data_IF_346969069035
#
_entry.id   IF_346969069035
#
_cell.length_a   1.000
_cell.length_b   1.000
_cell.length_c   1.000
_cell.angle_alpha   90.00
_cell.angle_beta   90.00
_cell.angle_gamma   90.00
#
_symmetry.space_group_name_H-M   'P 1'
#
loop_
_entity.id
_entity.type
_entity.pdbx_description
1 polymer ?
#
# COMPACT_ATOMS: atom_id res chain seq x y z
N UNK A 1 20.34 -0.53 32.04
CA UNK A 1 21.63 -0.62 31.42
C UNK A 1 21.02 -0.86 30.02
N UNK A 2 21.88 -0.13 28.67
CA UNK A 2 21.98 0.44 27.35
C UNK A 2 22.34 -1.49 27.12
N UNK A 3 21.03 -1.89 26.33
CA UNK A 3 20.97 -3.20 25.55
C UNK A 3 22.39 -3.42 24.60
N UNK A 4 22.77 -4.92 25.69
CA UNK A 4 23.88 -4.87 24.52
C UNK A 4 23.44 -6.50 23.27
N UNK A 5 22.51 -6.12 22.98
CA UNK A 5 22.22 -7.41 22.37
C UNK A 5 22.13 -7.07 20.65
N UNK A 6 22.73 -7.60 20.07
CA UNK A 6 22.89 -7.60 18.49
C UNK A 6 21.41 -8.08 18.05
N UNK A 7 20.69 -7.07 16.81
CA UNK A 7 19.59 -7.24 16.77
C UNK A 7 19.73 -8.18 15.58
N UNK A 8 20.96 -8.04 14.60
CA UNK A 8 20.95 -9.35 14.05
C UNK A 8 22.55 -9.47 13.68
N UNK A 9 22.42 -10.66 13.40
CA UNK A 9 23.56 -11.23 12.52
C UNK A 9 24.08 -11.70 11.09
N UNK A 10 24.90 -11.45 10.60
CA UNK A 10 25.25 -12.07 9.05
C UNK A 10 25.62 -13.60 9.34
N UNK A 11 25.31 -14.76 8.42
CA UNK A 11 25.85 -15.93 7.94
C UNK A 11 26.21 -16.32 6.80
N UNK A 12 27.29 -16.03 6.62
CA UNK A 12 28.64 -16.17 5.47
C UNK A 12 28.18 -17.36 4.70
N UNK A 13 28.06 -18.29 4.87
CA UNK A 13 28.03 -19.53 4.21
C UNK A 13 26.43 -19.56 2.84
N UNK A 14 25.29 -18.88 3.65
CA UNK A 14 24.03 -18.40 3.44
C UNK A 14 24.03 -17.06 2.86
N UNK A 15 25.14 -16.39 2.86
CA UNK A 15 24.85 -14.91 2.40
C UNK A 15 23.48 -13.97 3.53
N UNK A 16 23.01 -14.43 4.27
CA UNK A 16 21.82 -14.58 4.82
C UNK A 16 22.13 -13.32 6.48
N UNK A 17 21.21 -12.69 6.14
CA UNK A 17 21.17 -11.75 7.55
C UNK A 17 19.65 -12.90 8.74
N UNK A 18 20.34 -13.16 9.97
CA UNK A 18 19.69 -13.90 10.63
C UNK A 18 19.25 -13.02 11.82
N UNK A 19 17.82 -12.78 11.88
CA UNK A 19 17.42 -11.89 12.76
C UNK A 19 17.50 -12.35 14.32
N UNK A 20 18.46 -11.52 15.20
CA UNK A 20 18.52 -12.63 16.22
C UNK A 20 17.48 -12.57 17.45
N UNK A 21 16.48 -11.54 17.59
CA UNK A 21 15.17 -12.60 18.21
C UNK A 21 14.62 -13.43 17.63
N UNK A 22 14.28 -13.45 16.26
CA UNK A 22 13.59 -14.51 15.88
C UNK A 22 14.21 -15.87 15.97
N UNK A 23 15.75 -15.50 15.97
CA UNK A 23 16.10 -17.50 16.27
C UNK A 23 16.33 -17.67 17.65
N UNK A 24 16.30 -16.53 18.48
CA UNK A 24 16.60 -17.32 19.99
C UNK A 24 15.17 -17.57 20.24
N UNK A 25 14.03 -16.97 19.86
CA UNK A 25 12.89 -17.30 20.15
C UNK A 25 11.87 -18.39 19.75
N UNK A 26 12.38 -18.90 18.86
CA UNK A 26 12.04 -20.03 17.59
C UNK A 26 12.72 -21.27 17.99
N UNK A 27 14.22 -20.99 18.76
CA UNK A 27 14.96 -22.50 18.41
C UNK A 27 14.94 -23.22 19.52
N UNK A 28 15.22 -24.44 18.82
CA UNK A 28 15.26 -25.24 20.47
C UNK A 28 16.40 -25.72 21.45
N UNK A 29 16.30 -25.86 22.30
CA UNK A 29 17.45 -26.01 23.25
C UNK A 29 19.03 -26.59 22.28
N UNK A 30 18.48 -27.87 21.79
CA UNK A 30 19.12 -28.51 21.34
C UNK A 30 20.04 -27.28 19.77
N UNK A 31 19.46 -27.15 19.55
CA UNK A 31 19.81 -26.12 18.00
C UNK A 31 20.34 -24.92 18.72
N UNK A 32 20.03 -24.57 19.82
CA UNK A 32 20.51 -23.71 20.55
C UNK A 32 22.28 -23.79 21.02
N UNK A 33 22.20 -24.77 21.55
CA UNK A 33 23.45 -25.86 22.21
C UNK A 33 24.69 -25.34 20.81
N UNK A 34 24.26 -26.74 20.13
CA UNK A 34 24.36 -26.97 18.57
C UNK A 34 25.49 -26.01 18.17
N UNK A 35 24.54 -24.74 17.70
CA UNK A 35 24.81 -23.39 17.35
C UNK A 35 26.08 -22.41 18.05
N UNK A 36 25.88 -22.77 19.02
CA UNK A 36 26.40 -21.89 20.47
C UNK A 36 27.71 -22.49 20.32
N UNK A 37 28.03 -24.50 20.18
CA UNK A 37 29.50 -24.89 19.82
C UNK A 37 30.31 -24.86 18.60
N UNK A 38 29.08 -24.51 17.47
CA UNK A 38 29.67 -24.65 16.16
C UNK A 38 30.63 -23.10 15.86
N UNK A 39 29.94 -21.85 16.72
CA UNK A 39 30.43 -20.60 16.35
C UNK A 39 31.91 -20.31 17.24
N UNK A 40 31.30 -21.44 18.33
CA UNK A 40 33.14 -21.34 19.74
C UNK A 40 34.26 -21.90 18.49
N UNK A 41 33.75 -23.20 17.68
CA UNK A 41 34.81 -23.93 17.42
C UNK A 41 35.66 -23.41 15.97
N UNK A 42 34.48 -22.73 15.46
CA UNK A 42 34.89 -22.11 13.83
C UNK A 42 35.32 -20.78 14.17
N UNK A 43 35.26 -20.02 15.42
CA UNK A 43 35.58 -18.31 15.33
C UNK A 43 36.57 -18.08 14.87
N UNK A 44 37.98 -18.76 14.76
CA UNK A 44 38.82 -18.14 14.83
C UNK A 44 39.58 -18.67 13.13
N UNK A 45 38.93 -19.54 12.64
CA UNK A 45 39.21 -20.43 11.33
C UNK A 45 38.07 -19.94 10.34
N UNK A 46 37.22 -20.63 10.45
CA UNK A 46 35.83 -20.22 9.21
C UNK A 46 34.44 -19.62 10.33
N UNK A 47 34.58 -18.67 10.62
CA UNK A 47 33.31 -17.82 11.40
C UNK A 47 32.13 -18.26 10.41
N UNK A 48 31.04 -18.82 11.48
CA UNK A 48 29.40 -19.16 10.90
C UNK A 48 28.69 -18.31 10.96
N UNK A 49 29.12 -17.09 12.29
CA UNK A 49 28.17 -16.09 12.22
C UNK A 49 29.22 -14.80 12.40
N UNK A 50 28.73 -14.03 12.37
CA UNK A 50 29.32 -12.56 11.63
C UNK A 50 28.63 -11.55 12.08
N UNK A 51 29.27 -10.17 12.68
CA UNK A 51 28.66 -9.40 12.64
C UNK A 51 28.03 -8.40 11.77
N UNK A 52 26.70 -8.39 11.68
CA UNK A 52 25.80 -8.02 10.47
C UNK A 52 26.29 -6.03 10.16
N UNK A 53 27.20 -5.55 10.88
CA UNK A 53 27.92 -3.97 11.18
C UNK A 53 29.62 -4.40 10.83
N UNK A 54 30.11 -4.81 11.63
CA UNK A 54 31.48 -5.18 11.36
C UNK A 54 32.33 -6.32 11.09
N UNK A 55 31.67 -7.40 10.45
CA UNK A 55 31.83 -9.19 10.25
C UNK A 55 32.60 -9.11 11.08
N UNK A 56 33.47 -8.91 12.09
CA UNK A 56 33.54 -9.75 13.45
C UNK A 56 32.88 -11.30 13.73
N UNK A 57 33.77 -11.71 13.77
CA UNK A 57 33.15 -13.39 14.88
C UNK A 57 32.27 -12.87 15.90
N UNK A 58 30.72 -13.28 15.93
CA UNK A 58 30.12 -12.97 17.04
C UNK A 58 29.65 -14.36 17.92
N UNK A 59 29.51 -14.24 18.88
CA UNK A 59 29.31 -15.66 20.05
C UNK A 59 28.18 -15.47 21.17
N UNK A 60 27.38 -16.82 20.92
CA UNK A 60 26.33 -16.39 21.83
C UNK A 60 26.47 -16.84 23.31
N UNK A 61 26.11 -15.56 24.09
CA UNK A 61 26.00 -15.75 25.16
C UNK A 61 24.78 -15.63 25.86
N UNK A 62 24.70 -16.05 27.51
CA UNK A 62 23.43 -16.12 28.42
C UNK A 62 23.88 -15.09 29.70
N UNK A 63 22.43 -14.55 30.42
CA UNK A 63 22.75 -13.91 31.28
C UNK A 63 22.72 -15.20 32.92
N UNK A 64 23.08 -14.64 33.85
CA UNK A 64 22.52 -15.50 35.08
C UNK A 64 20.72 -15.68 35.31
N UNK A 65 20.61 -14.82 34.62
CA UNK A 65 18.42 -14.67 34.37
C UNK A 65 18.33 -15.86 32.95
N UNK A 66 19.44 -16.44 32.48
CA UNK A 66 19.22 -17.26 31.13
C UNK A 66 18.51 -16.44 30.02
N UNK A 67 18.62 -15.06 30.20
CA UNK A 67 18.20 -14.19 28.98
C UNK A 67 19.48 -14.94 28.11
N UNK A 68 19.70 -15.31 26.42
CA UNK A 68 20.02 -15.76 25.66
C UNK A 68 20.29 -14.51 24.75
N UNK A 69 21.83 -14.21 23.93
CA UNK A 69 21.60 -13.02 22.79
C UNK A 69 23.11 -13.17 22.24
N UNK A 70 23.23 -12.25 21.01
CA UNK A 70 24.05 -12.75 19.90
C UNK A 70 25.54 -11.28 20.70
N UNK A 71 26.90 -11.67 20.93
CA UNK A 71 27.61 -10.87 21.04
C UNK A 71 28.78 -10.44 20.83
N UNK A 72 29.85 -10.02 20.61
CA UNK A 72 31.14 -9.41 20.32
C UNK A 72 31.77 -10.32 21.52
N UNK A 73 33.27 -11.33 21.14
CA UNK A 73 33.95 -11.41 21.68
C UNK A 73 34.66 -10.12 22.78
N UNK A 74 35.37 -10.62 24.32
CA UNK A 74 35.34 -9.48 25.37
C UNK A 74 36.91 -9.22 24.53
N UNK A 75 37.67 -9.24 24.19
CA UNK A 75 39.04 -8.70 22.98
C UNK A 75 38.65 -8.36 21.34
N UNK A 76 37.88 -8.50 20.90
CA UNK A 76 37.15 -7.74 19.92
C UNK A 76 37.53 -6.54 19.12
N UNK A 77 37.89 -5.74 18.40
CA UNK A 77 38.01 -4.84 17.80
C UNK A 77 36.62 -3.82 18.01
N UNK A 78 37.11 -2.28 18.38
CA UNK A 78 35.86 -1.93 18.39
C UNK A 78 34.67 -2.08 17.11
N UNK A 79 33.16 -1.73 17.52
CA UNK A 79 32.49 -2.06 16.46
C UNK A 79 31.31 -0.86 16.68
N UNK A 80 30.86 0.01 15.82
CA UNK A 80 29.75 0.77 15.96
C UNK A 80 28.44 0.64 16.97
N UNK A 81 27.98 -0.59 16.85
CA UNK A 81 26.99 -1.09 18.16
C UNK A 81 27.50 -1.69 19.22
N UNK A 82 28.81 -1.17 19.56
CA UNK A 82 29.17 -1.94 21.07
C UNK A 82 28.86 -0.61 21.81
N UNK A 83 28.60 -0.61 22.61
CA UNK A 83 28.09 0.33 23.93
C UNK A 83 29.78 1.63 24.06
N UNK A 84 30.35 1.47 23.90
CA UNK A 84 31.67 1.85 23.84
C UNK A 84 32.51 2.65 22.82
N UNK A 85 31.37 3.05 21.93
CA UNK A 85 31.93 3.20 20.30
C UNK A 85 31.92 4.90 20.73
N UNK A 86 33.02 5.70 20.12
CA UNK A 86 33.14 6.75 19.98
C UNK A 86 33.46 7.14 18.26
N UNK A 87 32.96 6.62 17.25
CA UNK A 87 32.78 6.83 15.77
C UNK A 87 32.04 7.74 15.40
N UNK A 88 32.81 9.17 14.70
CA UNK A 88 32.08 9.57 13.38
C UNK A 88 31.52 8.84 12.32
N UNK A 89 30.24 9.81 11.84
CA UNK A 89 29.26 8.59 10.85
C UNK A 89 29.96 8.28 9.53
N UNK A 90 31.21 9.00 9.26
CA UNK A 90 32.24 8.79 8.02
C UNK A 90 32.84 7.00 8.89
N UNK A 91 33.35 7.15 9.85
CA UNK A 91 34.35 6.35 10.32
C UNK A 91 33.03 4.61 10.82
N UNK A 92 32.07 4.89 10.91
CA UNK A 92 30.91 4.03 11.10
C UNK A 92 30.88 3.30 9.63
N UNK A 93 30.11 4.69 9.03
CA UNK A 93 30.87 3.93 6.98
C UNK A 93 31.92 3.55 6.86
N UNK A 94 32.62 3.67 6.61
CA UNK A 94 34.31 3.48 6.59
C UNK A 94 34.46 1.99 6.90
N UNK A 95 33.99 1.56 8.28
CA UNK A 95 33.94 0.46 9.11
C UNK A 95 32.94 -0.72 8.64
N UNK A 96 31.54 -0.24 8.21
CA UNK A 96 30.07 -0.81 7.01
C UNK A 96 31.33 -1.17 6.20
N UNK A 97 31.73 -0.40 5.38
CA UNK A 97 32.11 -0.76 3.75
C UNK A 97 33.19 -1.47 3.69
N UNK A 98 34.17 -1.28 4.95
CA UNK A 98 35.71 -2.08 4.80
C UNK A 98 35.54 -3.53 5.65
N UNK A 99 33.95 -3.70 6.30
CA UNK A 99 33.83 -4.83 6.93
C UNK A 99 32.88 -5.86 6.02
N UNK A 100 32.30 -5.38 5.40
CA UNK A 100 31.68 -6.18 3.78
C UNK A 100 32.49 -6.44 2.96
N UNK A 101 33.34 -7.62 3.38
CA UNK A 101 33.51 -8.72 2.31
C UNK A 101 32.43 -9.17 1.25
N UNK A 102 33.04 -8.71 0.26
CA UNK A 102 31.76 -9.28 -0.68
C UNK A 102 31.19 -10.94 -0.68
N UNK A 103 30.51 -11.32 -0.39
CA UNK A 103 30.13 -12.39 -0.54
C UNK A 103 29.53 -13.59 -1.41
N UNK A 104 29.80 -14.77 -1.32
CA UNK A 104 29.86 -16.06 -2.00
C UNK A 104 28.83 -15.68 -2.84
N UNK A 105 27.54 -14.99 -2.54
CA UNK A 105 26.17 -15.49 -3.65
C UNK A 105 26.72 -13.94 -4.59
N UNK A 106 26.93 -13.07 -3.91
CA UNK A 106 27.36 -11.96 -4.53
C UNK A 106 28.46 -12.41 -5.81
N UNK A 107 29.95 -12.57 -5.46
CA UNK A 107 30.71 -12.96 -6.29
C UNK A 107 30.37 -13.54 -8.02
N UNK A 108 29.19 -14.89 -6.73
CA UNK A 108 28.55 -15.98 -8.30
C UNK A 108 27.70 -15.30 -8.96
N UNK A 109 27.03 -14.56 -8.58
CA UNK A 109 25.83 -14.32 -9.59
C UNK A 109 26.29 -12.55 -9.95
N UNK A 110 27.59 -12.02 -9.60
CA UNK A 110 28.56 -11.13 -10.70
C UNK A 110 29.03 -12.02 -11.46
N UNK A 111 29.58 -12.92 -11.07
CA UNK A 111 30.10 -13.66 -12.93
C UNK A 111 29.29 -13.92 -13.66
N UNK A 112 28.21 -14.52 -13.17
CA UNK A 112 27.34 -15.42 -13.83
C UNK A 112 26.31 -14.02 -14.84
N UNK A 113 26.24 -12.67 -14.60
CA UNK A 113 25.72 -11.77 -14.62
C UNK A 113 26.11 -11.43 -16.11
N UNK A 114 27.45 -11.26 -15.83
CA UNK A 114 29.20 -10.82 -16.74
C UNK A 114 28.93 -11.42 -17.68
N UNK A 115 28.94 -13.04 -17.47
CA UNK A 115 29.03 -14.64 -18.70
C UNK A 115 27.59 -14.07 -19.38
N UNK A 116 26.28 -13.76 -18.86
CA UNK A 116 25.12 -13.63 -19.97
C UNK A 116 25.45 -12.05 -20.66
N UNK A 117 25.92 -11.50 -20.15
CA UNK A 117 26.28 -10.43 -21.08
C UNK A 117 27.21 -10.44 -21.94
N UNK A 118 28.00 -11.42 -22.13
CA UNK A 118 29.14 -11.59 -22.95
C UNK A 118 29.00 -12.71 -23.61
N UNK A 119 27.48 -13.64 -23.48
CA UNK A 119 26.88 -13.97 -24.90
C UNK A 119 25.51 -13.45 -25.30
N UNK A 120 24.86 -12.44 -24.82
CA UNK A 120 24.26 -11.73 -25.55
C UNK A 120 24.89 -10.86 -26.70
N UNK A 121 24.55 -10.96 -27.49
CA UNK A 121 24.17 -10.36 -28.79
C UNK A 121 23.86 -8.63 -28.67
N UNK A 122 23.14 -8.43 -27.43
CA UNK A 122 22.49 -6.68 -27.52
C UNK A 122 24.07 -6.17 -27.24
N UNK A 123 24.62 -6.53 -26.10
CA UNK A 123 25.77 -6.21 -25.51
C UNK A 123 26.87 -5.76 -26.21
N UNK A 124 27.83 -5.40 -26.07
CA UNK A 124 29.56 -5.34 -26.99
C UNK A 124 30.44 -6.28 -26.04
N UNK A 125 31.20 -6.97 -26.77
CA UNK A 125 32.19 -7.42 -26.41
C UNK A 125 32.95 -7.26 -25.20
N UNK A 126 32.87 -5.82 -24.97
CA UNK A 126 34.05 -5.16 -23.88
C UNK A 126 32.85 -5.30 -22.80
N UNK A 127 33.01 -6.16 -22.05
CA UNK A 127 32.07 -6.26 -20.77
C UNK A 127 33.12 -6.28 -19.53
N UNK A 128 33.10 -5.86 -18.60
CA UNK A 128 34.29 -4.76 -17.66
C UNK A 128 33.58 -5.46 -16.62
N UNK A 129 34.24 -6.48 -16.02
CA UNK A 129 34.05 -6.57 -14.20
C UNK A 129 34.78 -5.59 -12.97
N UNK A 130 34.33 -5.06 -12.24
CA UNK A 130 34.69 -4.11 -10.93
C UNK A 130 35.42 -2.88 -11.98
N UNK A 131 35.33 -2.55 -13.24
CA UNK A 131 36.32 -1.16 -13.63
C UNK A 131 36.26 0.01 -12.54
N UNK A 132 37.45 0.40 -13.23
CA UNK A 132 37.37 2.06 -12.21
C UNK A 132 36.55 3.09 -13.23
N UNK A 133 35.44 3.18 -12.99
CA UNK A 133 34.63 4.12 -13.97
C UNK A 133 35.30 5.68 -13.39
N UNK A 134 35.77 5.94 -14.16
CA UNK A 134 35.95 7.73 -13.81
C UNK A 134 34.57 8.90 -14.25
N UNK A 135 34.73 9.83 -13.97
CA UNK A 135 33.70 10.92 -14.31
C UNK A 135 34.66 11.17 -15.63
N UNK A 136 33.78 11.73 -16.45
CA UNK A 136 33.91 11.90 -17.81
C UNK A 136 33.94 13.81 -17.37
N UNK A 137 35.20 14.56 -17.27
CA UNK A 137 35.48 15.64 -17.22
C UNK A 137 35.72 16.17 -18.91
N UNK A 138 35.37 17.30 -19.17
CA UNK A 138 35.63 17.76 -20.27
C UNK A 138 36.73 18.83 -20.24
N UNK A 139 37.39 19.01 -19.54
CA UNK A 139 38.49 19.47 -18.55
C UNK A 139 39.65 19.31 -17.31
N UNK A 140 40.29 18.76 -17.46
CA UNK A 140 41.35 18.47 -16.56
C UNK A 140 41.51 17.36 -15.85
N UNK A 141 41.63 16.53 -14.89
CA UNK A 141 41.65 15.38 -14.05
C UNK A 141 40.84 14.94 -13.53
N UNK A 142 40.37 14.03 -13.84
CA UNK A 142 38.69 13.45 -12.98
C UNK A 142 39.02 13.27 -11.43
N UNK A 143 38.07 14.03 -10.58
CA UNK A 143 38.05 14.03 -9.17
C UNK A 143 37.15 13.39 -8.45
N UNK A 144 36.38 12.79 -9.30
CA UNK A 144 35.62 11.78 -8.73
C UNK A 144 35.70 10.23 -9.63
N UNK A 145 35.60 8.88 -8.50
CA UNK A 145 35.64 7.37 -9.53
C UNK A 145 34.31 6.43 -8.57
N UNK A 146 34.12 5.40 -9.22
CA UNK A 146 32.91 4.42 -8.91
C UNK A 146 33.89 3.20 -9.07
N UNK A 147 33.57 1.89 -8.79
CA UNK A 147 33.63 0.83 -9.13
C UNK A 147 32.16 0.18 -9.26
N UNK A 148 31.43 0.11 -10.26
CA UNK A 148 30.24 -0.63 -10.35
C UNK A 148 31.14 -2.22 -10.30
N UNK A 149 29.65 -2.72 -10.59
CA UNK A 149 29.94 -4.38 -10.55
C UNK A 149 30.09 -4.95 -11.95
N UNK A 150 29.55 -3.90 -12.64
CA UNK A 150 30.21 -4.67 -14.28
C UNK A 150 29.52 -3.18 -15.30
N UNK A 151 30.43 -2.80 -16.26
CA UNK A 151 30.08 -2.18 -17.30
C UNK A 151 30.08 -2.72 -18.24
N UNK A 152 29.18 -2.29 -19.32
CA UNK A 152 29.25 -2.45 -20.59
C UNK A 152 28.22 -1.79 -21.67
N UNK A 153 28.66 -1.71 -22.70
CA UNK A 153 28.10 -0.91 -24.01
C UNK A 153 26.53 -1.90 -24.68
N UNK A 154 25.56 -1.17 -24.16
CA UNK A 154 24.70 -1.66 -25.04
C UNK A 154 24.30 -1.03 -26.55
N UNK A 155 24.45 -2.11 -27.48
CA UNK A 155 25.08 -1.70 -28.68
C UNK A 155 24.15 -0.89 -29.22
N UNK A 156 22.77 -1.46 -29.85
CA UNK A 156 21.62 0.04 -29.96
C UNK A 156 21.82 1.47 -29.41
N UNK A 157 22.13 2.20 -30.17
CA UNK A 157 22.48 3.86 -29.55
C UNK A 157 23.87 3.79 -28.93
N UNK A 158 24.34 3.14 -28.86
CA UNK A 158 25.94 2.45 -28.12
C UNK A 158 25.49 3.37 -26.74
N UNK A 159 24.80 3.11 -25.37
CA UNK A 159 24.35 3.51 -24.66
C UNK A 159 25.53 2.61 -22.93
N UNK A 160 26.21 3.52 -23.07
CA UNK A 160 26.95 3.13 -21.47
C UNK A 160 26.21 2.49 -20.62
N UNK A 161 26.00 1.40 -20.34
CA UNK A 161 24.99 0.29 -19.22
C UNK A 161 26.69 0.01 -18.18
N UNK A 162 25.90 0.32 -16.59
CA UNK A 162 26.51 -0.16 -15.63
C UNK A 162 25.44 -1.31 -14.60
N UNK A 163 25.74 -1.86 -14.36
CA UNK A 163 24.82 -3.23 -13.53
C UNK A 163 25.38 -3.33 -11.94
N UNK A 164 24.94 -3.08 -11.16
CA UNK A 164 24.61 -2.73 -9.64
C UNK A 164 24.07 -3.99 -9.42
N UNK A 165 25.23 -5.17 -8.39
CA UNK A 165 24.40 -5.94 -7.86
C UNK A 165 24.22 -5.96 -6.43
N UNK A 166 22.45 -5.72 -5.99
CA UNK A 166 22.38 -5.76 -4.58
C UNK A 166 22.05 -6.79 -3.91
N UNK A 167 22.73 -7.61 -2.70
CA UNK A 167 22.72 -8.36 -2.34
C UNK A 167 22.16 -8.50 -0.46
N UNK A 168 22.65 -6.78 -0.26
CA UNK A 168 22.39 -6.43 1.30
C UNK A 168 21.61 -5.26 1.46
N UNK A 169 20.95 -4.61 2.14
CA UNK A 169 20.51 -3.44 2.42
C UNK A 169 21.96 -2.24 2.38
N UNK A 170 21.50 -0.93 2.14
CA UNK A 170 22.80 -0.19 1.97
C UNK A 170 21.95 1.21 2.55
N UNK A 171 22.55 2.17 2.43
CA UNK A 171 22.06 3.72 3.15
C UNK A 171 21.48 4.12 1.45
N UNK A 172 20.54 4.59 1.78
CA UNK A 172 19.86 5.55 0.65
C UNK A 172 20.37 7.04 0.33
N UNK A 173 21.22 7.48 1.04
CA UNK A 173 22.18 8.40 0.45
C UNK A 173 23.16 7.70 -0.68
N UNK A 174 23.68 6.35 -0.32
CA UNK A 174 24.86 5.81 -1.19
C UNK A 174 24.05 5.71 -2.22
N UNK A 175 22.73 5.13 -2.35
CA UNK A 175 21.97 4.28 -3.80
C UNK A 175 21.98 5.83 -4.34
N UNK A 176 21.64 6.83 -3.75
CA UNK A 176 21.58 8.27 -4.91
C UNK A 176 22.57 9.00 -5.10
N UNK A 177 23.60 8.38 -4.60
CA UNK A 177 25.18 9.22 -4.57
C UNK A 177 25.35 8.40 -6.03
N UNK A 178 25.56 6.93 -6.09
CA UNK A 178 25.57 6.00 -7.74
C UNK A 178 24.75 6.72 -8.37
N UNK A 179 23.45 6.53 -8.30
CA UNK A 179 22.69 7.29 -9.39
C UNK A 179 23.44 8.18 -9.83
N UNK A 180 23.02 9.43 -9.15
CA UNK A 180 23.60 10.63 -9.65
C UNK A 180 24.91 10.64 -10.37
N UNK A 181 25.89 9.61 -10.07
CA UNK A 181 27.23 9.79 -10.37
C UNK A 181 26.76 8.93 -11.88
N UNK A 182 26.29 8.14 -11.93
CA UNK A 182 26.16 7.36 -13.40
C UNK A 182 25.63 8.59 -14.08
N UNK A 183 24.45 8.90 -13.86
CA UNK A 183 23.42 9.92 -14.40
C UNK A 183 23.80 11.45 -15.30
N UNK A 184 25.24 11.62 -14.22
CA UNK A 184 25.73 13.19 -14.45
C UNK A 184 26.93 12.66 -15.76
N UNK A 185 27.20 11.72 -15.52
CA UNK A 185 27.96 10.65 -16.91
C UNK A 185 27.62 10.09 -17.76
N UNK A 186 26.19 10.25 -17.86
CA UNK A 186 25.44 10.06 -19.63
C UNK A 186 25.32 8.26 -19.26
N UNK A 187 25.44 7.54 -18.09
CA UNK A 187 25.44 6.06 -17.73
C UNK A 187 24.19 5.34 -17.60
N UNK A 188 23.69 4.52 -17.97
CA UNK A 188 22.57 3.92 -17.62
C UNK A 188 22.85 3.36 -16.35
N UNK A 189 22.21 3.22 -15.10
CA UNK A 189 22.74 2.41 -14.42
C UNK A 189 21.28 1.20 -13.85
N UNK A 190 21.97 0.11 -14.32
CA UNK A 190 20.64 -1.28 -14.08
C UNK A 190 20.91 -1.60 -12.57
N UNK A 191 19.98 -1.61 -11.65
CA UNK A 191 20.01 -2.63 -10.25
C UNK A 191 19.71 -4.03 -10.50
N UNK A 192 20.62 -4.82 -9.82
CA UNK A 192 20.17 -6.40 -10.13
C UNK A 192 20.01 -7.02 -8.57
N UNK A 193 18.99 -7.55 -8.68
CA UNK A 193 18.89 -8.04 -6.71
C UNK A 193 18.72 -9.74 -7.29
N UNK A 194 19.19 -10.23 -6.30
CA UNK A 194 18.95 -11.93 -5.98
C UNK A 194 17.90 -12.69 -5.58
N UNK A 195 16.75 -11.17 -4.68
CA UNK A 195 15.66 -11.84 -4.35
C UNK A 195 15.07 -10.81 -4.26
N UNK A 196 13.84 -10.80 -4.40
CA UNK A 196 12.61 -9.25 -4.02
C UNK A 196 11.47 -10.09 -2.99
N UNK A 197 11.59 -8.82 -1.89
CA UNK A 197 10.85 -8.67 -0.19
C UNK A 197 10.16 -7.56 -0.69
N UNK A 198 9.07 -7.44 -0.34
CA UNK A 198 8.41 -6.08 -1.18
C UNK A 198 7.99 -5.74 0.37
N UNK A 199 8.72 -6.00 1.56
CA UNK A 199 8.86 -5.62 2.76
C UNK A 199 10.34 -4.70 3.22
N UNK A 200 11.24 -4.93 1.96
CA UNK A 200 12.18 -4.53 2.74
C UNK A 200 12.34 -3.04 1.80
N UNK A 201 12.85 -1.62 2.76
CA UNK A 201 12.51 -0.57 2.35
C UNK A 201 13.65 -0.62 1.20
N UNK A 202 15.21 -0.53 1.30
CA UNK A 202 15.95 -0.15 0.64
C UNK A 202 15.47 -0.50 -0.92
N UNK A 203 15.29 -1.65 -0.72
CA UNK A 203 14.47 -2.42 -2.08
C UNK A 203 13.55 -1.50 -3.06
N UNK A 204 12.68 -1.24 -2.45
CA UNK A 204 11.54 -0.42 -2.57
C UNK A 204 12.21 1.24 -3.23
N UNK A 205 13.34 1.90 -2.08
CA UNK A 205 13.58 2.78 -2.02
C UNK A 205 13.99 3.14 -4.00
N UNK A 206 15.09 2.18 -3.98
CA UNK A 206 15.75 1.91 -5.86
C UNK A 206 14.36 1.57 -6.62
N UNK A 207 13.29 0.43 -6.40
CA UNK A 207 11.93 0.20 -7.62
C UNK A 207 11.17 1.95 -7.43
N UNK A 208 10.60 2.52 -6.37
CA UNK A 208 9.92 3.24 -6.64
C UNK A 208 10.59 4.39 -7.35
N UNK A 209 12.26 4.87 -7.26
CA UNK A 209 12.75 5.37 -7.76
C UNK A 209 12.73 4.90 -9.59
N UNK A 210 12.33 4.46 -9.59
CA UNK A 210 13.14 3.24 -11.09
C UNK A 210 11.64 2.94 -11.82
N UNK A 211 10.10 3.77 -11.78
CA UNK A 211 9.26 3.83 -11.76
C UNK A 211 8.13 2.03 -11.34
N UNK A 212 8.68 2.10 -9.67
CA UNK A 212 8.57 0.89 -9.16
C UNK A 212 9.00 -0.48 -9.75
N UNK A 213 9.52 -0.49 -10.72
CA UNK A 213 10.37 -1.62 -11.61
C UNK A 213 11.62 -2.13 -10.59
N UNK A 214 11.67 -3.51 -10.63
CA UNK A 214 13.23 -4.08 -10.03
C UNK A 214 13.51 -5.53 -10.09
N UNK A 215 14.19 -5.28 -10.43
CA UNK A 215 14.78 -6.33 -11.47
C UNK A 215 15.96 -7.66 -10.84
N UNK A 216 15.16 -9.00 -10.86
CA UNK A 216 15.93 -9.94 -10.38
C UNK A 216 16.11 -11.45 -11.18
N UNK A 217 17.42 -11.37 -10.30
CA UNK A 217 18.21 -12.39 -11.11
C UNK A 217 18.02 -13.90 -10.70
N UNK A 218 16.69 -14.47 -10.63
CA UNK A 218 15.97 -15.66 -9.91
C UNK A 218 16.53 -16.40 -10.59
N UNK A 219 16.05 -17.53 -10.17
CA UNK A 219 16.38 -18.84 -10.80
C UNK A 219 15.88 -19.25 -12.16
N UNK A 220 14.54 -18.55 -12.64
CA UNK A 220 13.87 -18.80 -13.40
C UNK A 220 14.57 -17.90 -14.35
N UNK A 221 14.85 -16.68 -14.08
CA UNK A 221 15.77 -15.79 -15.22
C UNK A 221 16.91 -16.35 -15.57
N UNK A 222 17.70 -17.01 -14.39
CA UNK A 222 19.21 -17.94 -14.82
C UNK A 222 19.05 -18.69 -16.23
N UNK A 223 17.96 -19.51 -15.27
CA UNK A 223 17.69 -20.83 -16.25
C UNK A 223 17.55 -20.25 -18.33
N UNK A 224 16.54 -19.38 -18.14
CA UNK A 224 15.97 -18.97 -19.12
C UNK A 224 17.10 -17.93 -20.02
N UNK A 225 18.44 -17.07 -18.82
CA UNK A 225 19.40 -16.50 -19.70
C UNK A 225 20.85 -17.62 -20.45
N UNK A 226 20.29 -18.54 -19.65
CA UNK A 226 21.50 -19.95 -20.14
C UNK A 226 20.87 -20.37 -21.06
N UNK A 227 19.23 -20.68 -21.14
CA UNK A 227 19.06 -21.40 -22.41
C UNK A 227 19.35 -20.57 -23.62
N UNK A 228 18.82 -19.24 -23.93
CA UNK A 228 18.70 -18.81 -25.00
C UNK A 228 19.84 -17.94 -25.46
N UNK A 229 21.13 -17.53 -24.40
CA UNK A 229 22.03 -16.95 -24.63
C UNK A 229 22.01 -15.27 -24.99
N UNK A 230 20.99 -15.07 -24.07
CA UNK A 230 20.51 -13.46 -23.68
C UNK A 230 20.17 -13.38 -22.41
N UNK A 231 20.20 -12.02 -21.94
CA UNK A 231 19.65 -11.81 -20.58
C UNK A 231 18.04 -11.29 -20.46
N UNK A 232 18.22 -12.48 -19.51
CA UNK A 232 16.70 -12.22 -19.14
C UNK A 232 16.91 -12.18 -17.23
N UNK A 233 15.90 -10.77 -16.88
CA UNK A 233 16.04 -10.62 -15.42
C UNK A 233 13.91 -10.99 -15.25
N UNK A 234 13.66 -11.22 -14.09
CA UNK A 234 12.20 -10.75 -13.36
C UNK A 234 11.92 -9.26 -13.10
N UNK A 235 11.72 -8.88 -13.99
CA UNK A 235 10.94 -7.20 -13.30
C UNK A 235 10.03 -7.72 -12.63
N UNK A 236 9.47 -7.43 -10.73
CA UNK A 236 8.85 -6.80 -10.41
C UNK A 236 8.07 -5.72 -10.57
N UNK A 237 6.84 -4.80 -10.60
CA UNK A 237 6.82 -4.08 -10.92
C UNK A 237 4.76 -3.84 -9.83
N UNK A 238 4.67 -2.46 -9.38
CA UNK A 238 3.51 -2.12 -9.19
C UNK A 238 2.44 -1.27 -9.99
N UNK A 239 1.18 -2.26 -9.90
CA UNK A 239 0.41 -2.05 -10.85
C UNK A 239 -1.02 -1.32 -9.76
N UNK A 240 -1.12 0.05 -10.18
CA UNK A 240 -2.02 0.77 -9.78
C UNK A 240 -3.54 0.62 -9.91
N UNK A 241 -4.37 0.63 -9.46
CA UNK A 241 -5.51 0.25 -9.62
C UNK A 241 -6.86 0.80 -8.70
N UNK A 242 -8.22 1.33 -9.53
CA UNK A 242 -9.12 2.00 -8.85
C UNK A 242 -10.01 1.01 -7.78
N UNK A 243 -10.11 1.32 -6.69
CA UNK A 243 -11.28 1.11 -5.83
C UNK A 243 -12.45 1.05 -5.64
N UNK A 244 -13.43 0.67 -5.12
CA UNK A 244 -14.52 0.76 -5.49
C UNK A 244 -15.33 1.85 -4.49
N UNK A 245 -13.86 2.82 -3.39
CA UNK A 245 -14.23 3.84 -2.56
C UNK A 245 -13.50 5.04 -3.44
N UNK A 246 -12.97 4.77 -4.64
CA UNK A 246 -12.25 5.30 -5.88
C UNK A 246 -11.23 6.11 -5.09
N UNK A 247 -10.70 5.45 -4.56
CA UNK A 247 -8.90 5.52 -4.42
C UNK A 247 -8.01 4.91 -5.21
N UNK A 248 -7.10 5.26 -4.70
CA UNK A 248 -6.32 4.11 -5.50
C UNK A 248 -5.87 3.05 -4.70
N UNK A 249 -5.58 1.78 -4.88
CA UNK A 249 -4.79 0.62 -4.66
C UNK A 249 -3.46 0.50 -5.98
N UNK A 250 -2.66 -0.35 -4.65
CA UNK A 250 -1.63 -1.00 -5.44
C UNK A 250 -1.37 -2.55 -5.08
N UNK A 251 -0.64 -3.41 -5.98
CA UNK A 251 -0.69 -4.65 -6.21
C UNK A 251 0.85 -5.00 -6.49
N UNK A 252 1.72 -5.83 -6.59
CA UNK A 252 3.11 -6.46 -6.81
C UNK A 252 2.58 -7.32 -7.94
N UNK A 253 2.99 -7.31 -8.97
CA UNK A 253 2.95 -8.06 -10.14
C UNK A 253 4.71 -8.31 -10.23
N UNK A 254 4.69 -9.48 -11.36
CA UNK A 254 5.72 -9.61 -11.74
C UNK A 254 5.70 -10.48 -13.69
N UNK A 255 6.96 -10.12 -14.31
CA UNK A 255 7.02 -10.59 -15.08
C UNK A 255 8.30 -11.05 -15.47
N UNK A 256 9.05 -12.02 -16.35
CA UNK A 256 9.90 -12.63 -17.19
C UNK A 256 10.65 -11.70 -18.07
N UNK A 257 11.52 -10.57 -18.67
CA UNK A 257 11.81 -9.86 -19.48
C UNK A 257 12.88 -9.79 -20.03
N UNK A 258 12.63 -10.19 -20.95
CA UNK A 258 14.48 -9.82 -22.21
C UNK A 258 14.83 -8.58 -22.36
N UNK A 259 16.47 -8.24 -21.52
CA UNK A 259 16.81 -6.86 -21.90
C UNK A 259 16.71 -6.30 -22.98
N UNK A 260 16.42 -6.45 -24.39
CA UNK A 260 15.79 -5.74 -25.61
C UNK A 260 14.72 -5.17 -24.96
N UNK A 261 13.73 -6.08 -24.20
CA UNK A 261 12.58 -5.20 -24.00
C UNK A 261 12.14 -4.32 -23.36
N UNK A 262 13.54 -3.62 -22.32
CA UNK A 262 13.78 -2.62 -21.81
C UNK A 262 13.67 -1.27 -22.12
N UNK A 263 13.10 -0.40 -21.73
CA UNK A 263 12.65 0.98 -22.34
C UNK A 263 13.65 1.60 -21.33
N UNK A 264 14.14 2.76 -22.08
CA UNK A 264 15.89 3.38 -21.03
C UNK A 264 15.19 4.74 -21.32
N UNK A 265 15.14 5.30 -20.03
CA UNK A 265 14.63 6.67 -19.69
C UNK A 265 16.16 7.66 -19.66
N UNK A 266 15.94 8.51 -20.76
CA UNK A 266 16.94 9.33 -20.77
C UNK A 266 17.06 10.42 -20.01
N UNK A 267 16.15 10.93 -19.06
CA UNK A 267 15.79 11.86 -17.92
C UNK A 267 16.89 11.20 -16.48
N UNK A 268 16.60 10.09 -15.90
CA UNK A 268 16.98 9.17 -15.04
C UNK A 268 18.07 8.85 -15.36
N UNK A 269 18.15 7.96 -16.81
CA UNK A 269 18.98 7.39 -16.67
C UNK A 269 19.24 5.96 -16.24
N UNK A 270 17.62 5.59 -16.24
CA UNK A 270 17.48 3.83 -15.48
C UNK A 270 16.95 3.50 -16.85
N UNK A 271 16.34 2.43 -16.73
CA UNK A 271 15.54 1.13 -17.42
C UNK A 271 14.60 0.90 -16.55
N UNK A 272 13.24 0.77 -17.42
CA UNK A 272 12.26 -0.21 -16.98
C UNK A 272 11.63 -0.63 -18.08
N UNK A 273 10.60 -1.97 -17.44
CA UNK A 273 9.78 -3.03 -18.57
C UNK A 273 8.72 -2.21 -18.56
N UNK A 274 7.81 -2.28 -17.27
CA UNK A 274 6.76 -1.47 -16.92
C UNK A 274 6.50 0.27 -16.72
N UNK A 275 5.69 1.01 -17.32
CA UNK A 275 5.95 2.71 -17.32
C UNK A 275 4.80 2.83 -16.02
N UNK A 276 4.83 1.85 -14.86
CA UNK A 276 3.88 2.03 -13.93
C UNK A 276 3.24 3.74 -13.65
N UNK A 277 4.09 4.60 -13.40
CA UNK A 277 4.25 6.26 -13.62
C UNK A 277 2.86 6.18 -14.94
N UNK A 278 3.05 5.76 -15.78
CA UNK A 278 1.81 6.35 -16.48
C UNK A 278 0.67 5.70 -15.94
N UNK A 279 0.50 4.09 -15.51
CA UNK A 279 -0.69 3.58 -15.68
C UNK A 279 -1.58 4.35 -13.91
N UNK A 280 0.10 4.45 -13.22
CA UNK A 280 -0.62 5.38 -11.94
C UNK A 280 -1.43 6.93 -12.76
N UNK A 281 -0.98 7.24 -13.24
CA UNK A 281 -1.47 8.39 -14.10
C UNK A 281 -2.93 8.37 -14.37
N UNK A 282 -3.19 7.14 -15.41
CA UNK A 282 -4.48 6.55 -16.28
C UNK A 282 -5.67 6.13 -15.06
N UNK A 283 -4.82 6.19 -13.76
CA UNK A 283 -5.97 5.23 -12.92
C UNK A 283 -6.00 6.60 -12.09
N UNK A 284 -5.29 7.57 -11.92
CA UNK A 284 -5.66 8.81 -10.89
C UNK A 284 -6.80 9.42 -12.33
N UNK A 285 -6.50 9.58 -13.67
CA UNK A 285 -7.56 10.56 -14.41
C UNK A 285 -8.69 9.70 -14.34
N UNK A 286 -8.96 8.09 -14.51
CA UNK A 286 -10.36 7.26 -14.25
C UNK A 286 -10.82 7.86 -13.27
N UNK A 287 -9.80 7.90 -12.23
CA UNK A 287 -10.74 8.49 -10.65
C UNK A 287 -11.51 9.75 -10.52
N UNK A 288 -10.69 10.64 -10.80
CA UNK A 288 -11.44 11.86 -10.88
C UNK A 288 -12.05 12.39 -11.82
N UNK A 289 -12.13 11.52 -13.04
CA UNK A 289 -13.82 11.29 -13.96
C UNK A 289 -14.73 11.22 -13.55
N UNK A 290 -14.98 9.70 -12.53
CA UNK A 290 -16.02 9.19 -11.87
C UNK A 290 -16.09 10.06 -10.75
N UNK A 291 -15.41 10.34 -10.02
CA UNK A 291 -15.57 11.69 -8.59
C UNK A 291 -16.61 13.14 -9.62
N UNK A 292 -16.20 13.89 -10.47
CA UNK A 292 -16.80 14.62 -10.97
C UNK A 292 -18.29 14.12 -11.63
N UNK A 293 -18.60 12.88 -11.98
CA UNK A 293 -19.76 12.09 -12.22
C UNK A 293 -20.80 11.97 -11.25
N UNK A 294 -20.26 11.51 -10.16
CA UNK A 294 -20.94 11.01 -8.96
C UNK A 294 -21.35 12.54 -8.37
N UNK A 295 -20.37 13.69 -8.46
CA UNK A 295 -20.59 14.91 -8.01
C UNK A 295 -21.93 15.86 -8.79
N UNK A 296 -21.58 15.38 -10.14
CA UNK A 296 -22.83 16.16 -11.24
C UNK A 296 -24.42 15.26 -11.08
N UNK A 297 -24.48 14.15 -10.75
CA UNK A 297 -25.53 13.19 -10.26
C UNK A 297 -26.49 13.80 -9.36
N UNK A 298 -25.44 14.10 -8.05
CA UNK A 298 -25.55 14.64 -6.98
C UNK A 298 -26.14 16.01 -6.96
N UNK A 299 -25.41 17.13 -7.78
CA UNK A 299 -26.19 18.14 -7.50
C UNK A 299 -27.56 18.06 -8.82
N UNK A 300 -27.59 17.55 -9.55
CA UNK A 300 -28.72 17.04 -10.20
C UNK A 300 -30.29 16.45 -9.47
N UNK A 301 -29.93 15.44 -8.73
CA UNK A 301 -30.73 14.54 -7.84
C UNK A 301 -31.37 16.18 -7.34
N UNK A 302 -30.36 17.08 -6.69
CA UNK A 302 -30.64 17.91 -5.30
C UNK A 302 -31.55 18.83 -6.05
N UNK A 303 -31.20 19.09 -7.07
CA UNK A 303 -31.82 20.47 -8.09
C UNK A 303 -33.04 19.93 -8.34
N UNK A 304 -33.48 18.68 -8.79
CA UNK A 304 -34.76 17.96 -8.84
C UNK A 304 -35.52 17.74 -7.69
N UNK A 305 -34.90 17.56 -6.51
CA UNK A 305 -35.46 17.46 -5.24
C UNK A 305 -35.96 19.14 -4.65
N UNK A 306 -35.17 19.91 -5.04
CA UNK A 306 -35.88 21.52 -4.89
C UNK A 306 -37.00 21.83 -6.08
N UNK A 307 -36.69 21.43 -6.91
CA UNK A 307 -37.83 21.64 -8.12
C UNK A 307 -38.98 20.91 -7.39
N UNK A 308 -39.16 19.67 -7.53
CA UNK A 308 -40.37 19.07 -6.57
C UNK A 308 -40.92 19.71 -5.09
N UNK A 309 -39.75 20.08 -4.18
CA UNK A 309 -40.31 20.50 -2.99
C UNK A 309 -41.47 21.96 -3.17
N UNK A 310 -40.71 22.87 -4.38
CA UNK A 310 -41.30 24.15 -5.08
C UNK A 310 -42.59 23.95 -5.73
N UNK A 311 -42.62 22.98 -6.46
CA UNK A 311 -43.95 22.71 -6.81
C UNK A 311 -45.03 22.05 -5.74
N UNK A 312 -44.74 21.57 -4.97
CA UNK A 312 -45.41 20.66 -3.79
C UNK A 312 -46.07 22.07 -3.08
N UNK A 313 -44.83 23.26 -2.72
CA UNK A 313 -45.37 24.48 -2.28
C UNK A 313 -46.33 25.66 -2.72
N UNK A 314 -46.15 25.16 -3.88
CA UNK A 314 -46.94 26.04 -4.58
C UNK A 314 -48.68 25.32 -5.12
N UNK A 315 -48.77 24.40 -5.04
CA UNK A 315 -49.90 23.66 -5.03
C UNK A 315 -50.56 23.64 -3.84
N UNK A 316 -49.93 23.79 -2.41
CA UNK A 316 -50.27 24.05 -1.52
C UNK A 316 -50.72 25.39 -0.56
N UNK A 317 -49.93 26.03 -1.45
CA UNK A 317 -50.09 27.93 -1.50
C UNK A 317 -51.62 28.33 -2.46
N UNK A 318 -51.50 27.70 -3.28
CA UNK A 318 -53.08 27.17 -4.51
C UNK A 318 -54.25 26.60 -3.97
N UNK A 319 -53.76 25.83 -3.13
CA UNK A 319 -55.50 25.08 -2.45
C UNK A 319 -55.29 26.06 -1.44
N UNK A 320 -54.49 26.17 -0.88
CA UNK A 320 -54.95 27.23 0.75
C UNK A 320 -55.91 28.52 0.01
N UNK A 321 -54.97 28.78 -0.88
CA UNK A 321 -55.76 30.38 -1.62
C UNK A 321 -57.21 29.80 -2.02
N UNK A 322 -57.73 28.75 -2.69
CA UNK A 322 -58.90 28.04 -3.04
C UNK A 322 -59.90 27.92 -1.70
N UNK A 323 -59.14 27.48 -0.59
CA UNK A 323 -59.88 27.73 0.76
C UNK A 323 -60.27 28.47 1.78
N UNK A 324 -59.47 29.55 1.05
CA UNK A 324 -59.75 31.49 2.09
C UNK A 324 -60.88 31.63 1.24
N UNK A 325 -60.60 31.63 -0.15
CA UNK A 325 -61.76 32.40 -1.22
C UNK A 325 -62.86 31.78 -0.98
N UNK A 326 -63.54 29.61 -0.51
CA UNK A 326 -64.78 29.32 0.20
C UNK A 326 -64.66 30.14 1.52
N UNK A 327 -64.10 30.21 2.34
CA UNK A 327 -64.37 30.68 3.09
C UNK A 327 -64.83 31.96 3.35
N UNK A 328 -64.63 33.06 2.50
CA UNK A 328 -64.99 34.60 2.21
C UNK A 328 -65.93 34.33 1.65
N UNK A 329 -66.60 33.75 0.46
CA UNK A 329 -68.19 33.40 0.50
C UNK A 329 -69.15 33.10 0.89
N UNK A 330 -68.93 32.04 1.73
CA UNK A 330 -69.71 31.38 3.20
C UNK A 330 -70.12 33.05 3.76
N UNK A 331 -68.92 33.65 4.03
CA UNK A 331 -69.09 34.88 5.32
C UNK A 331 -70.05 35.39 4.40
N UNK A 332 -70.08 36.36 3.40
CA UNK A 332 -70.57 37.04 2.74
C UNK A 332 -71.80 36.54 2.30
N UNK A 333 -72.41 35.14 1.94
CA UNK A 333 -73.82 34.54 2.22
C UNK A 333 -74.48 34.59 3.44
N UNK A 334 -73.73 34.45 4.42
CA UNK A 334 -74.10 34.38 6.06
C UNK A 334 -74.71 35.94 6.36
N UNK A 335 -73.83 36.77 5.59
CA UNK A 335 -74.62 38.63 6.11
C UNK A 335 -75.71 39.14 4.90
N UNK A 336 -75.18 38.20 3.56
CA UNK A 336 -76.98 38.39 2.64
C UNK A 336 -77.93 37.57 3.14
N UNK A 337 -78.21 36.66 3.70
CA UNK A 337 -78.99 35.70 4.44
C UNK A 337 -80.23 36.50 5.13
N UNK A 338 -81.49 36.72 5.25
CA UNK A 338 -82.27 37.30 5.64
C UNK A 338 -82.06 36.77 7.08
N UNK A 339 -82.51 37.67 7.89
CA UNK A 339 -82.61 37.39 9.62
C UNK A 339 -84.06 36.25 9.19
N UNK A 340 -83.76 34.90 9.73
CA UNK A 340 -84.66 33.82 10.29
C UNK A 340 -85.46 34.16 10.87
N UNK A 341 -86.62 34.75 10.73
CA UNK A 341 -87.45 35.43 11.97
C UNK A 341 -88.39 34.16 12.40
N UNK A 342 -88.05 33.62 13.64
CA UNK A 342 -88.76 31.89 14.01
C UNK A 342 -90.17 31.98 14.55
N UNK A 343 -90.65 33.44 13.97
CA UNK A 343 -92.00 33.61 14.23
C UNK A 343 -92.88 32.86 13.08
N UNK A 344 -92.72 33.08 12.11
CA UNK A 344 -93.38 32.32 10.87
C UNK A 344 -93.82 31.15 10.48
N UNK A 345 -95.00 30.95 11.40
CA UNK A 345 -95.70 29.64 11.15
C UNK A 345 -96.41 29.43 9.59
N UNK A 346 -95.55 28.61 8.24
CA UNK A 346 -96.04 28.29 7.39
C UNK A 346 -97.68 27.39 7.98
N UNK A 347 -99.03 27.46 7.72
CA UNK A 347 -100.01 26.89 7.20
C UNK A 347 -99.43 25.42 6.51
N UNK A 348 -100.21 24.32 6.53
CA UNK A 348 -100.54 23.34 6.58
C UNK A 348 -101.12 22.96 4.67
N UNK A 349 -100.47 22.51 3.26
CA UNK A 349 -101.17 21.86 2.79
C UNK A 349 -100.36 20.59 2.51
N UNK A 350 -101.11 19.87 1.90
CA UNK A 350 -100.31 18.24 1.45
C UNK A 350 -100.08 18.22 0.08
N UNK A 351 -99.14 17.07 -0.39
CA UNK A 351 -98.93 15.87 -1.16
C UNK A 351 -97.87 15.54 -1.56
N UNK A 352 -97.52 14.00 -1.27
CA UNK A 352 -97.18 13.07 -2.32
C UNK A 352 -96.26 13.60 -3.77
N UNK A 353 -95.11 12.73 -3.88
CA UNK A 353 -94.86 11.88 -4.68
C UNK A 353 -93.06 11.77 -4.72
N UNK A 354 -92.85 10.58 -4.64
CA UNK A 354 -91.53 9.69 -5.62
C UNK A 354 -90.80 10.69 -6.19
N UNK A 355 -89.02 10.74 -6.05
CA UNK A 355 -88.46 9.28 -6.36
C UNK A 355 -87.17 9.51 -6.51
N UNK A 356 -85.92 8.12 -5.54
CA UNK A 356 -84.74 7.90 -6.45
C UNK A 356 -84.04 9.15 -6.40
N UNK A 357 -82.20 8.91 -5.93
CA UNK A 357 -81.21 9.39 -6.29
C UNK A 357 -80.03 9.44 -5.30
N UNK A 358 -79.99 7.92 -4.92
CA UNK A 358 -78.74 7.81 -4.38
C UNK A 358 -76.88 8.20 -3.64
N UNK A 359 -77.10 7.76 -2.30
CA UNK A 359 -75.76 8.34 -1.36
C UNK A 359 -75.81 6.75 -1.01
N UNK A 360 -74.39 6.25 -1.28
CA UNK A 360 -74.27 5.03 -0.79
C UNK A 360 -73.22 5.12 0.19
N UNK A 361 -72.82 5.15 1.78
CA UNK A 361 -71.71 5.11 2.65
C UNK A 361 -71.78 3.70 2.98
N UNK A 362 -71.70 2.50 3.25
CA UNK A 362 -71.82 1.68 3.83
C UNK A 362 -70.30 0.28 4.33
N UNK A 363 -70.02 1.12 5.85
CA UNK A 363 -69.27 0.04 6.36
C UNK A 363 -69.70 -1.05 6.02
N UNK A 364 -68.90 -2.36 5.92
CA UNK A 364 -69.27 -3.68 6.63
C UNK A 364 -67.93 -4.34 6.75
N UNK A 365 -67.44 -4.65 8.14
CA UNK A 365 -66.48 -5.77 8.53
C UNK A 365 -67.17 -6.81 9.04
N UNK A 366 -66.63 -7.83 8.28
CA UNK A 366 -66.53 -9.76 8.68
C UNK A 366 -65.17 -9.99 8.25
N UNK A 367 -64.00 -10.14 8.82
CA UNK A 367 -63.30 -11.70 8.93
C UNK A 367 -64.42 -12.49 8.21
N UNK A 368 -63.37 -13.90 7.99
CA UNK A 368 -61.77 -14.32 8.10
C UNK A 368 -61.69 -15.40 6.90
N UNK A 369 -60.62 -15.99 6.38
CA UNK A 369 -59.80 -16.67 6.60
C UNK A 369 -58.17 -16.76 5.38
N UNK A 370 -57.32 -17.23 6.03
CA UNK A 370 -56.24 -17.69 5.72
C UNK A 370 -56.10 -17.69 4.37
N UNK A 371 -54.42 -17.80 3.83
CA UNK A 371 -53.21 -17.66 4.30
C UNK A 371 -52.13 -17.31 3.67
N UNK A 372 -50.81 -17.31 4.43
CA UNK A 372 -49.37 -17.47 3.73
C UNK A 372 -49.05 -16.15 3.65
N UNK A 373 -48.29 -15.41 4.65
CA UNK A 373 -47.55 -14.14 4.59
C UNK A 373 -46.00 -14.98 5.12
N UNK A 374 -44.85 -15.12 4.62
CA UNK A 374 -43.61 -15.15 4.97
C UNK A 374 -43.07 -14.14 6.36
N UNK A 375 -42.13 -14.49 7.61
CA UNK A 375 -41.79 -13.44 8.60
C UNK A 375 -41.17 -12.22 7.97
N UNK A 376 -41.55 -11.40 8.01
CA UNK A 376 -41.27 -10.17 8.47
C UNK A 376 -40.68 -10.03 10.12
N UNK A 377 -39.60 -9.79 10.15
CA UNK A 377 -39.07 -9.47 11.25
C UNK A 377 -39.31 -8.52 11.86
N UNK A 378 -39.94 -7.48 12.27
CA UNK A 378 -39.98 -6.33 12.92
C UNK A 378 -38.91 -6.27 13.68
N UNK A 379 -37.37 -5.84 13.50
CA UNK A 379 -36.50 -4.95 14.37
C UNK A 379 -36.73 -3.92 14.91
N UNK A 380 -36.75 -3.73 16.54
CA UNK A 380 -36.92 -2.97 17.47
C UNK A 380 -35.58 -1.96 17.00
N UNK A 381 -35.63 -0.78 16.43
CA UNK A 381 -34.75 0.52 16.93
C UNK A 381 -34.48 1.18 17.93
N UNK A 382 -34.51 -0.18 19.12
CA UNK A 382 -34.08 0.46 20.65
C UNK A 382 -32.88 1.22 20.87
N UNK A 383 -31.74 0.20 20.37
CA UNK A 383 -30.53 0.27 21.18
C UNK A 383 -29.46 0.64 20.36
N UNK A 384 -29.43 1.90 19.78
CA UNK A 384 -28.04 2.51 19.08
C UNK A 384 -27.33 3.26 20.13
N UNK A 385 -25.73 3.18 20.41
CA UNK A 385 -25.17 4.00 21.27
C UNK A 385 -23.95 4.56 20.60
N UNK A 386 -23.64 5.77 21.06
CA UNK A 386 -22.98 6.92 20.55
C UNK A 386 -21.22 6.27 20.54
N UNK A 387 -20.77 5.68 19.59
CA UNK A 387 -19.41 5.38 20.27
C UNK A 387 -18.38 6.70 21.14
N UNK A 388 -17.72 7.02 22.16
CA UNK A 388 -17.45 7.85 22.65
C UNK A 388 -15.85 8.09 21.73
N UNK A 389 -15.00 6.94 21.22
CA UNK A 389 -13.91 7.00 20.74
C UNK A 389 -14.07 7.42 19.16
N UNK A 390 -15.16 7.00 18.15
CA UNK A 390 -15.01 6.89 16.93
C UNK A 390 -16.46 8.09 16.45
N UNK A 391 -17.02 8.14 17.64
CA UNK A 391 -18.31 9.10 17.26
C UNK A 391 -19.72 8.73 16.31
N UNK A 392 -19.34 7.46 16.02
CA UNK A 392 -20.39 6.11 15.08
C UNK A 392 -21.49 5.95 16.29
N UNK A 393 -22.48 6.32 15.73
CA UNK A 393 -23.94 5.69 16.38
C UNK A 393 -24.14 4.21 15.52
N UNK A 394 -24.05 3.13 16.46
CA UNK A 394 -24.48 1.58 16.07
C UNK A 394 -24.61 0.85 17.08
N UNK A 395 -25.08 -0.25 16.80
CA UNK A 395 -25.74 -1.23 17.45
C UNK A 395 -24.13 -1.70 18.67
N UNK A 396 -24.11 -1.86 19.41
CA UNK A 396 -22.95 -2.24 20.21
C UNK A 396 -23.17 -3.92 20.13
N UNK A 397 -21.94 -4.69 19.68
CA UNK A 397 -21.66 -6.08 20.00
C UNK A 397 -21.25 -6.38 21.17
N UNK A 398 -21.52 -7.31 21.91
CA UNK A 398 -21.00 -8.41 23.24
C UNK A 398 -20.12 -9.26 22.89
N UNK A 399 -18.88 -8.65 24.15
CA UNK A 399 -17.93 -9.90 24.02
C UNK A 399 -18.05 -9.93 25.35
N UNK A 400 -18.37 -11.34 25.91
CA UNK A 400 -18.47 -11.92 27.27
C UNK A 400 -19.87 -10.70 27.68
N UNK A 401 -19.69 -9.98 28.73
CA UNK A 401 -20.87 -9.07 29.26
C UNK A 401 -20.56 -7.74 29.26
N UNK A 402 -19.33 -7.65 28.31
CA UNK A 402 -19.25 -5.99 28.05
C UNK A 402 -18.95 -5.80 26.57
N UNK A 403 -20.03 -4.36 26.33
CA UNK A 403 -20.53 -4.18 25.31
C UNK A 403 -19.15 -3.18 24.68
N UNK A 404 -18.91 -3.64 23.07
CA UNK A 404 -17.90 -3.06 22.43
C UNK A 404 -18.46 -2.16 20.82
N UNK A 405 -17.71 -1.38 20.87
CA UNK A 405 -18.45 -0.28 19.64
C UNK A 405 -18.21 -1.74 18.30
N UNK A 406 -18.55 -1.74 17.67
CA UNK A 406 -18.74 -2.53 16.16
C UNK A 406 -18.10 -2.03 14.67
N UNK A 407 -17.64 -0.68 15.12
CA UNK A 407 -16.64 -0.32 14.28
C UNK A 407 -15.24 -0.09 14.59
N UNK A 408 -15.06 0.63 15.93
CA UNK A 408 -13.76 -0.09 16.50
C UNK A 408 -13.24 -0.75 17.62
N UNK A 409 -14.17 -1.97 17.87
CA UNK A 409 -13.64 -2.88 18.62
C UNK A 409 -13.47 -2.18 20.45
N UNK A 410 -13.86 -0.70 20.45
CA UNK A 410 -13.34 0.10 21.84
C UNK A 410 -14.55 -0.62 22.81
N UNK A 411 -14.35 -0.52 24.26
CA UNK A 411 -15.42 -0.98 25.23
C UNK A 411 -16.22 0.47 25.19
N UNK A 412 -17.54 0.56 25.32
CA UNK A 412 -18.08 0.90 25.46
C UNK A 412 -18.88 1.30 26.96
N UNK A 413 -18.18 1.05 27.95
CA UNK A 413 -18.40 1.40 29.29
C UNK A 413 -16.97 1.59 29.83
N UNK A 414 -17.42 2.51 30.90
CA UNK A 414 -15.92 3.09 32.02
C UNK A 414 -16.31 1.87 32.98
#
# INVERSE_FOLDING_TARGET
>A
MSVRNMTSVFIPDKDKVLDANEFLDTCSDKEYFEFRRELEENRKTTPVALCNVCFQPVVLRATSQRTTFFAHPKNSEDCPIKTTSIFTQEEIRAMLFNGQKEGRAHKENKQLLADYLIADRLFDDEVRIEPTFREKNNVGVAKKWRRPDISSVFKEGRKDVVFELQVNTTFLDVIIQRENFYRDNDTYIVWVFLSFDPKQFTTLDIGYANKANIFVLDDEAKQKSEKEDQLYLTCHYQVPYMQDDLDVGYEWNSCLVEFSELTFDIESKKVYAVDTTEIDEQVHQTIKVELARIEQEQIEMEAERERLKKKEEDERKAEAARIAKIVELAQENRRTSPAFDPFRIPSTSSRSSSSRGKNSYANRREQSTFSHATPESKKSFGDTVLCPKCSVRAKPKKVGNSPICSNCMSYLGD
#
